data_IF_875878931506
#
_entry.id   IF_875878931506
#
_cell.length_a   1.000
_cell.length_b   1.000
_cell.length_c   1.000
_cell.angle_alpha   90.00
_cell.angle_beta   90.00
_cell.angle_gamma   90.00
#
_symmetry.space_group_name_H-M   'P 1'
#
loop_
_entity.id
_entity.type
_entity.pdbx_description
1 polymer ?
#
# COMPACT_ATOMS: atom_id res chain seq x y z
N UNK A 1 5.47 18.37 -8.51
CA UNK A 1 5.17 16.94 -8.14
C UNK A 1 4.70 15.54 -8.80
N UNK A 2 5.40 14.95 -8.16
CA UNK A 2 5.92 13.56 -9.07
C UNK A 2 4.76 12.29 -8.94
N UNK A 3 3.92 11.60 -9.64
CA UNK A 3 3.03 10.73 -9.73
C UNK A 3 3.26 9.88 -8.15
N UNK A 4 2.44 8.98 -7.30
CA UNK A 4 2.81 8.31 -6.44
C UNK A 4 3.73 6.88 -7.01
N UNK A 5 3.37 6.38 -8.07
CA UNK A 5 3.95 5.81 -8.86
C UNK A 5 5.92 5.82 -9.06
N UNK A 6 6.01 6.65 -9.30
CA UNK A 6 7.71 7.35 -9.67
C UNK A 6 7.94 7.89 -7.93
N UNK A 7 7.33 7.35 -7.10
CA UNK A 7 8.26 7.52 -5.84
C UNK A 7 8.47 5.76 -5.77
N UNK A 8 8.19 5.25 -5.95
CA UNK A 8 8.35 3.51 -5.82
C UNK A 8 10.40 3.25 -6.34
N UNK A 9 10.68 2.34 -5.64
CA UNK A 9 11.83 1.69 -5.91
C UNK A 9 11.29 1.23 -7.87
N UNK A 10 12.72 1.09 -8.43
CA UNK A 10 12.51 1.18 -9.85
C UNK A 10 11.82 -0.10 -10.48
N UNK A 11 12.57 -1.31 -9.31
CA UNK A 11 11.92 -2.48 -10.05
C UNK A 11 10.53 -2.58 -9.47
N UNK A 12 9.96 -2.22 -8.11
CA UNK A 12 8.44 -1.71 -7.69
C UNK A 12 7.91 -1.36 -8.98
N UNK A 13 8.13 -0.41 -9.41
CA UNK A 13 7.44 0.57 -10.30
C UNK A 13 7.64 -0.61 -11.83
N UNK A 14 8.45 -1.36 -12.10
CA UNK A 14 8.09 -2.35 -13.18
C UNK A 14 6.91 -3.17 -12.60
N UNK A 15 7.21 -3.70 -11.52
CA UNK A 15 6.17 -4.78 -11.55
C UNK A 15 4.41 -4.28 -11.26
N UNK A 16 4.33 -2.89 -11.16
CA UNK A 16 3.27 -2.24 -10.67
C UNK A 16 2.68 -2.42 -12.12
N UNK A 17 3.89 -2.06 -12.99
CA UNK A 17 3.61 -1.51 -14.84
C UNK A 17 3.36 -3.25 -15.54
N UNK A 18 3.79 -4.11 -15.09
CA UNK A 18 3.76 -5.46 -15.33
C UNK A 18 2.26 -5.56 -14.94
N UNK A 19 1.70 -5.27 -13.95
CA UNK A 19 0.86 -6.14 -13.07
C UNK A 19 -0.48 -5.82 -13.56
N UNK A 20 -0.94 -3.77 -14.17
CA UNK A 20 -1.21 -2.98 -14.68
C UNK A 20 -1.41 -3.97 -16.25
N UNK A 21 -0.78 -3.68 -16.76
CA UNK A 21 -0.87 -4.37 -18.11
C UNK A 21 -1.44 -5.67 -18.20
N UNK A 22 -1.47 -6.44 -17.62
CA UNK A 22 -2.45 -7.81 -17.48
C UNK A 22 -3.10 -7.70 -17.10
N UNK A 23 -3.80 -6.41 -15.90
CA UNK A 23 -5.43 -6.80 -15.50
C UNK A 23 -5.57 -5.35 -16.49
N UNK A 24 -5.22 -4.91 -18.21
CA UNK A 24 -5.40 -3.57 -18.66
C UNK A 24 -6.05 -2.70 -17.90
N UNK A 25 -5.06 -2.01 -16.95
CA UNK A 25 -5.99 -0.95 -16.44
C UNK A 25 -4.15 -0.29 -16.43
N UNK A 26 -4.69 0.88 -15.78
CA UNK A 26 -3.81 2.01 -15.80
C UNK A 26 -2.65 1.59 -14.17
N UNK A 27 -1.57 2.19 -14.74
CA UNK A 27 -0.39 1.87 -13.56
C UNK A 27 -0.80 2.44 -11.79
N UNK A 28 -1.10 3.54 -12.19
CA UNK A 28 -1.66 3.97 -10.78
C UNK A 28 -3.12 3.53 -10.22
N UNK A 29 -3.76 3.43 -11.06
CA UNK A 29 -5.23 2.83 -10.59
C UNK A 29 -4.77 1.54 -10.12
N UNK A 30 -3.73 0.37 -10.35
CA UNK A 30 -3.51 -0.76 -9.82
C UNK A 30 -2.77 -0.38 -8.29
N UNK A 31 -1.72 0.57 -8.66
CA UNK A 31 -0.95 0.57 -7.20
C UNK A 31 -2.08 1.75 -6.51
N UNK A 32 -2.99 2.12 -6.67
CA UNK A 32 -4.50 2.70 -5.28
C UNK A 32 -5.04 0.61 -4.88
N UNK A 33 -5.29 -0.20 -5.96
CA UNK A 33 -5.88 -0.92 -5.38
C UNK A 33 -5.17 -2.19 -4.60
N UNK A 34 -3.93 -2.03 -5.35
CA UNK A 34 -2.72 -2.59 -4.21
C UNK A 34 -2.75 -2.39 -2.90
N UNK A 35 -2.89 -1.31 -2.45
CA UNK A 35 -2.60 -0.30 -1.16
C UNK A 35 -3.66 -0.29 -0.66
N UNK A 36 -5.21 -0.29 -1.40
CA UNK A 36 -6.44 -0.74 -0.46
C UNK A 36 -6.34 -2.01 -0.10
N UNK A 37 -6.53 -3.00 -1.25
CA UNK A 37 -5.92 -4.46 -0.79
C UNK A 37 -5.03 -4.69 1.05
N UNK A 38 -4.38 -4.29 0.49
CA UNK A 38 -3.10 -4.74 1.43
C UNK A 38 -3.77 -3.90 2.90
N UNK A 39 -3.96 -2.83 3.05
CA UNK A 39 -4.82 -2.15 4.11
C UNK A 39 -5.97 -2.78 4.65
N UNK A 40 -6.94 -3.36 3.78
CA UNK A 40 -8.23 -4.07 4.09
C UNK A 40 -7.63 -5.43 4.72
N UNK A 41 -6.48 -6.14 4.29
CA UNK A 41 -6.01 -7.73 5.09
C UNK A 41 -5.35 -6.87 6.30
N UNK A 42 -5.12 -5.86 6.53
CA UNK A 42 -3.84 -5.52 7.73
C UNK A 42 -4.64 -5.16 8.42
N UNK A 43 -6.38 -4.48 8.48
CA UNK A 43 -7.43 -4.33 8.94
C UNK A 43 -7.94 -5.90 9.18
N UNK A 44 -8.25 -7.11 8.75
CA UNK A 44 -8.98 -7.56 8.98
C UNK A 44 -8.00 -9.22 9.76
N UNK A 45 -6.98 -8.95 9.73
CA UNK A 45 -6.11 -9.90 10.28
C UNK A 45 -4.67 -9.04 10.80
N UNK A 46 -4.54 -8.35 11.85
CA UNK A 46 -2.95 -7.78 12.66
C UNK A 46 -2.43 -8.90 12.58
N UNK A 47 -2.62 -10.12 12.90
CA UNK A 47 -1.90 -11.31 13.22
C UNK A 47 -1.36 -12.09 12.41
N UNK A 48 -2.26 -11.73 10.94
CA UNK A 48 -1.53 -12.44 9.69
C UNK A 48 -0.94 -12.38 8.93
N UNK A 49 -0.01 -11.18 9.45
CA UNK A 49 1.20 -11.06 8.81
C UNK A 49 2.19 -10.98 9.67
N UNK A 50 2.78 -11.70 9.60
CA UNK A 50 4.16 -12.19 10.32
C UNK A 50 5.12 -11.67 9.41
N UNK A 51 5.67 -10.49 9.40
CA UNK A 51 6.72 -10.07 8.28
C UNK A 51 6.26 -9.00 7.30
N UNK A 52 5.04 -8.09 8.14
CA UNK A 52 4.45 -7.23 7.10
C UNK A 52 5.33 -5.36 6.92
N UNK A 53 6.40 -5.65 5.55
CA UNK A 53 7.22 -4.66 5.51
C UNK A 53 6.68 -3.06 5.85
N UNK A 54 5.28 -3.02 5.39
CA UNK A 54 4.80 -1.43 5.93
C UNK A 54 4.30 -1.91 6.99
N UNK A 55 4.34 -2.39 8.35
CA UNK A 55 3.79 -2.43 9.88
C UNK A 55 4.58 -1.03 10.04
N UNK A 56 5.36 -0.56 9.97
CA UNK A 56 6.12 0.64 10.23
C UNK A 56 5.03 1.84 9.87
N UNK A 57 4.25 1.95 8.97
CA UNK A 57 3.72 2.99 8.28
C UNK A 57 2.45 2.77 8.94
N UNK A 58 1.69 1.77 9.37
CA UNK A 58 0.61 1.45 10.12
C UNK A 58 0.59 2.12 11.04
N UNK A 59 1.69 1.41 12.37
CA UNK A 59 1.59 1.52 13.39
C UNK A 59 1.69 3.30 13.14
N UNK A 60 2.34 4.02 12.62
CA UNK A 60 2.26 5.80 12.85
C UNK A 60 0.68 5.85 12.55
N UNK A 61 0.29 5.26 11.43
CA UNK A 61 -1.31 5.98 11.27
C UNK A 61 -2.32 5.58 12.30
N UNK A 62 -2.51 4.57 12.74
CA UNK A 62 -3.08 4.14 13.93
C UNK A 62 -2.46 5.19 15.62
N UNK A 63 -1.73 5.31 15.54
CA UNK A 63 -1.16 6.29 16.87
C UNK A 63 -2.10 7.65 16.89
N UNK A 64 -1.96 7.89 15.27
CA UNK A 64 -2.19 9.47 14.95
C UNK A 64 -3.95 9.62 15.12
N UNK A 65 -4.63 8.28 15.01
CA UNK A 65 -6.16 8.21 15.07
C UNK A 65 -5.75 8.53 16.81
N UNK A 66 -5.91 7.44 17.36
CA UNK A 66 -5.74 7.12 19.15
C UNK A 66 -5.60 8.53 19.62
N UNK A 67 -5.04 9.39 19.49
CA UNK A 67 -4.49 10.88 20.02
C UNK A 67 -5.36 12.05 19.00
N UNK A 68 -6.50 11.35 18.95
CA UNK A 68 -7.63 12.58 18.43
C UNK A 68 -8.89 12.67 19.50
N UNK A 69 -8.90 11.36 20.30
CA UNK A 69 -9.67 11.13 21.08
C UNK A 69 -9.45 11.14 22.62
N UNK A 70 -8.42 11.46 23.30
CA UNK A 70 -8.05 11.49 24.25
C UNK A 70 -7.83 13.23 24.91
#
# INVERSE_FOLDING_TARGET
MGSTLEQLPAKDRNLVRAMAANASTAPEAMLREIVRNYLGLVRSAPAALPNDPLRRLTSAAIRQGANKHG
#
